data_IF_359225055478
#
_entry.id   IF_359225055478
#
_cell.length_a   1.000
_cell.length_b   1.000
_cell.length_c   1.000
_cell.angle_alpha   90.00
_cell.angle_beta   90.00
_cell.angle_gamma   90.00
#
_symmetry.space_group_name_H-M   'P 1'
#
loop_
_entity.id
_entity.type
_entity.pdbx_description
1 polymer ?
#
# COMPACT_ATOMS: atom_id res chain seq x y z
N UNK A 1 -9.57 -26.00 2.25
CA UNK A 1 -9.30 -24.23 0.83
C UNK A 1 -10.35 -23.99 1.28
N UNK A 2 -9.93 -22.52 1.90
CA UNK A 2 -10.29 -21.46 1.95
C UNK A 2 -10.59 -20.27 0.49
N UNK A 3 -11.42 -20.22 0.14
CA UNK A 3 -11.97 -19.69 -1.38
C UNK A 3 -11.13 -18.01 -1.12
N UNK A 4 -10.56 -18.29 -2.71
CA UNK A 4 -9.88 -17.23 -3.16
C UNK A 4 -10.80 -15.74 -3.29
N UNK A 5 -12.23 -15.93 -3.55
CA UNK A 5 -12.97 -15.31 -3.57
C UNK A 5 -13.42 -14.58 -2.57
N UNK A 6 -13.00 -14.81 -1.26
CA UNK A 6 -13.90 -14.35 -0.01
C UNK A 6 -13.02 -12.96 0.15
N UNK A 7 -11.47 -14.06 0.38
CA UNK A 7 -10.19 -12.65 0.50
C UNK A 7 -9.96 -11.36 -0.31
N UNK A 8 -11.03 -11.53 -2.00
CA UNK A 8 -10.91 -10.59 -2.55
C UNK A 8 -11.83 -9.45 -1.85
N UNK A 9 -13.16 -10.15 -1.89
CA UNK A 9 -14.42 -9.35 -0.98
C UNK A 9 -13.27 -8.56 -0.13
N UNK A 10 -12.71 -8.81 0.93
CA UNK A 10 -12.52 -8.54 2.08
C UNK A 10 -11.48 -7.31 1.43
N UNK A 11 -10.76 -7.74 0.50
CA UNK A 11 -10.00 -6.55 0.26
C UNK A 11 -10.57 -5.22 -0.45
N UNK A 12 -11.68 -5.61 -1.43
CA UNK A 12 -12.07 -4.39 -1.80
C UNK A 12 -12.95 -3.65 -0.93
N UNK A 13 -13.01 -4.57 0.46
CA UNK A 13 -13.84 -3.50 1.10
C UNK A 13 -12.96 -2.84 2.16
N UNK A 14 -11.64 -3.49 2.42
CA UNK A 14 -10.69 -2.52 3.03
C UNK A 14 -9.99 -1.56 2.18
N UNK A 15 -10.30 -1.40 0.87
CA UNK A 15 -9.49 -0.23 -0.16
C UNK A 15 -10.55 0.94 0.03
N UNK A 16 -12.18 0.32 0.19
CA UNK A 16 -13.18 1.31 0.07
C UNK A 16 -13.35 2.20 1.08
N UNK A 17 -12.73 1.43 2.24
CA UNK A 17 -12.73 2.01 3.85
C UNK A 17 -11.82 2.97 3.72
N UNK A 18 -10.45 2.12 3.22
CA UNK A 18 -9.36 3.65 3.11
C UNK A 18 -9.34 4.86 2.64
N UNK A 19 -9.94 4.42 1.14
CA UNK A 19 -10.76 5.70 0.37
C UNK A 19 -11.71 6.36 1.25
N UNK A 20 -12.98 5.94 1.54
CA UNK A 20 -13.79 6.75 2.13
C UNK A 20 -13.41 7.87 3.16
N UNK A 21 -12.21 7.00 4.41
CA UNK A 21 -12.03 7.56 5.57
C UNK A 21 -10.57 7.86 5.70
N UNK A 22 -10.60 8.26 4.49
CA UNK A 22 -9.08 8.77 3.98
C UNK A 22 -9.23 10.28 5.11
N UNK A 23 -7.76 10.51 5.52
CA UNK A 23 -8.50 11.34 6.99
C UNK A 23 -7.56 12.74 6.10
N UNK A 24 -8.80 13.43 6.18
CA UNK A 24 -9.00 14.70 5.94
C UNK A 24 -7.05 15.36 5.89
N UNK A 25 -6.09 15.89 5.19
CA UNK A 25 -4.61 16.05 5.06
C UNK A 25 -4.29 17.23 5.60
N UNK A 26 -5.00 18.13 6.08
CA UNK A 26 -4.61 19.13 6.95
C UNK A 26 -4.37 18.46 8.44
N UNK A 27 -3.07 17.94 8.23
CA UNK A 27 -2.78 17.18 9.66
C UNK A 27 -1.63 17.84 10.66
N UNK A 28 -1.92 17.33 11.69
CA UNK A 28 -1.11 17.36 12.71
C UNK A 28 0.74 16.67 12.41
N UNK A 29 0.70 15.64 11.53
CA UNK A 29 1.58 14.69 10.87
C UNK A 29 2.66 15.48 9.85
N UNK A 30 4.06 15.43 9.93
CA UNK A 30 5.00 16.03 9.32
C UNK A 30 4.63 14.94 7.80
N UNK A 31 5.00 15.92 6.37
CA UNK A 31 4.49 15.26 5.28
C UNK A 31 5.23 14.38 4.68
N UNK A 32 6.77 14.33 5.66
CA UNK A 32 7.03 13.00 5.15
C UNK A 32 6.68 11.94 5.77
N UNK A 33 6.12 11.51 7.13
CA UNK A 33 5.48 10.58 7.58
C UNK A 33 4.31 10.16 6.92
N UNK A 34 3.27 11.35 6.66
CA UNK A 34 2.68 10.83 5.43
C UNK A 34 2.90 10.06 4.13
N UNK A 35 3.62 10.95 3.58
CA UNK A 35 4.67 9.89 2.80
C UNK A 35 4.56 8.85 2.54
N UNK A 36 5.27 8.53 3.94
CA UNK A 36 5.56 6.95 4.32
C UNK A 36 4.59 6.10 4.37
N UNK A 37 3.46 6.74 4.98
CA UNK A 37 2.28 5.81 5.21
C UNK A 37 1.82 5.23 3.19
N UNK A 38 1.82 6.46 2.86
CA UNK A 38 0.88 6.84 1.22
C UNK A 38 1.96 5.09 0.60
N UNK A 39 3.30 5.42 0.81
CA UNK A 39 4.04 4.28 0.50
C UNK A 39 3.95 2.66 0.74
N UNK A 40 3.67 2.75 2.12
CA UNK A 40 3.35 1.06 2.70
C UNK A 40 2.09 0.54 2.21
N UNK A 41 0.79 1.77 1.82
CA UNK A 41 -0.33 1.18 1.94
C UNK A 41 -0.19 1.08 0.18
N UNK A 42 0.58 1.68 -0.60
CA UNK A 42 0.55 0.94 -1.87
C UNK A 42 1.46 -0.01 -2.19
N UNK A 43 2.13 -0.25 -1.24
CA UNK A 43 3.11 -1.76 -1.04
C UNK A 43 2.19 -2.71 -1.11
N UNK A 44 1.41 -2.84 0.07
CA UNK A 44 0.49 -3.69 0.38
C UNK A 44 -0.55 -4.01 -0.80
N UNK A 45 -1.17 -2.96 -1.25
CA UNK A 45 -2.40 -3.31 -2.57
C UNK A 45 -1.42 -3.91 -3.19
N UNK A 46 -0.04 -3.39 -4.14
CA UNK A 46 0.54 -4.65 -4.84
C UNK A 46 0.81 -5.84 -4.50
N UNK A 47 1.24 -6.01 -3.19
CA UNK A 47 1.36 -7.81 -2.65
C UNK A 47 0.33 -8.09 -2.77
N UNK A 48 -1.06 -7.85 -2.88
CA UNK A 48 -2.62 -8.11 -2.69
C UNK A 48 -2.46 -8.97 -3.84
N UNK A 49 -1.92 -7.85 -5.15
CA UNK A 49 -2.31 -7.91 -6.48
C UNK A 49 -1.48 -9.38 -7.21
N UNK A 50 -0.41 -9.45 -6.39
CA UNK A 50 0.90 -10.27 -6.73
C UNK A 50 0.19 -11.98 -6.39
N UNK A 51 -0.22 -11.96 -4.97
CA UNK A 51 -1.01 -13.06 -4.07
C UNK A 51 -2.34 -13.56 -4.89
N UNK A 52 -3.01 -12.61 -5.26
CA UNK A 52 -4.21 -12.78 -6.16
C UNK A 52 -3.84 -13.19 -7.55
N UNK A 53 -2.46 -13.13 -8.31
CA UNK A 53 -1.92 -13.94 -9.69
C UNK A 53 -1.96 -12.85 -10.57
N UNK A 54 -2.43 -11.91 -10.38
CA UNK A 54 -2.66 -10.80 -11.30
C UNK A 54 -1.82 -9.83 -11.67
N UNK A 55 -1.29 -10.28 -12.82
CA UNK A 55 -0.18 -9.91 -13.59
C UNK A 55 1.34 -9.45 -13.02
N UNK A 56 0.89 -10.28 -12.21
CA UNK A 56 2.40 -10.92 -11.17
C UNK A 56 3.72 -10.05 -11.45
N UNK A 57 4.01 -10.02 -12.41
CA UNK A 57 5.26 -9.59 -13.00
C UNK A 57 5.31 -7.83 -13.23
N UNK A 58 4.35 -7.73 -13.65
CA UNK A 58 4.56 -5.82 -13.52
C UNK A 58 4.04 -5.19 -12.28
N UNK A 59 3.34 -6.08 -11.47
CA UNK A 59 3.53 -5.29 -10.23
C UNK A 59 3.83 -5.34 -8.98
N UNK A 60 4.90 -6.80 -9.57
CA UNK A 60 6.45 -7.14 -8.88
C UNK A 60 7.28 -5.96 -8.87
N UNK A 61 7.22 -5.77 -10.13
CA UNK A 61 8.25 -4.22 -10.52
C UNK A 61 7.87 -3.37 -10.04
N UNK A 62 6.62 -3.02 -10.01
CA UNK A 62 6.23 -1.37 -9.11
C UNK A 62 6.30 -1.50 -7.54
N UNK A 63 6.45 -3.23 -7.29
CA UNK A 63 6.04 -3.14 -5.63
C UNK A 63 7.73 -2.75 -5.44
N UNK A 64 9.01 -3.25 -6.05
CA UNK A 64 9.99 -3.25 -5.47
C UNK A 64 10.36 -1.50 -6.02
N UNK A 65 9.70 -0.83 -6.22
CA UNK A 65 10.00 0.69 -6.85
C UNK A 65 9.52 1.26 -6.00
N UNK A 66 8.30 1.05 -5.00
CA UNK A 66 7.83 1.62 -4.37
C UNK A 66 8.63 1.46 -2.75
N UNK A 67 8.95 0.15 -2.61
CA UNK A 67 9.78 0.15 -1.46
C UNK A 67 11.13 0.41 -1.58
N UNK A 68 11.38 0.32 -2.86
CA UNK A 68 13.31 1.43 -2.90
C UNK A 68 13.11 2.73 -2.59
N UNK A 69 11.91 3.56 -3.11
CA UNK A 69 11.57 5.24 -2.43
C UNK A 69 10.89 5.32 -1.23
N UNK A 70 10.41 4.15 -0.67
CA UNK A 70 9.86 3.82 1.01
C UNK A 70 11.06 3.78 2.16
N UNK A 71 12.48 3.15 1.55
CA UNK A 71 13.47 3.31 2.37
C UNK A 71 14.52 3.92 2.06
N UNK A 72 14.18 4.25 1.02
CA UNK A 72 15.04 5.98 1.02
C UNK A 72 14.58 7.00 1.59
N UNK A 73 13.24 7.38 1.79
CA UNK A 73 12.90 8.28 2.54
C UNK A 73 13.05 7.92 4.41
N UNK A 74 12.95 6.91 4.54
CA UNK A 74 12.94 6.57 5.62
C UNK A 74 14.49 6.47 6.52
N UNK A 75 15.19 6.51 5.39
CA UNK A 75 16.54 6.26 5.60
C UNK A 75 16.94 8.09 5.61
N UNK A 76 16.22 8.87 4.85
CA UNK A 76 16.33 10.34 5.28
C UNK A 76 16.10 10.69 6.75
N UNK A 77 15.19 10.20 7.45
CA UNK A 77 14.21 10.85 8.47
C UNK A 77 14.82 10.51 9.62
N UNK A 78 16.01 9.20 9.54
CA UNK A 78 17.23 8.78 11.02
C UNK A 78 15.66 8.64 12.29
N UNK A 79 14.89 8.04 11.79
CA UNK A 79 13.74 7.23 12.57
C UNK A 79 14.28 5.80 12.69
#
# INVERSE_FOLDING_TARGET
MIKKQGVRKEWEKVISESIKNKPNIEGIYPPEVIRNRELLLLGQLLLGKIEAGINVKFHAEIYKTIMKHYFQQKRCLKI
#
